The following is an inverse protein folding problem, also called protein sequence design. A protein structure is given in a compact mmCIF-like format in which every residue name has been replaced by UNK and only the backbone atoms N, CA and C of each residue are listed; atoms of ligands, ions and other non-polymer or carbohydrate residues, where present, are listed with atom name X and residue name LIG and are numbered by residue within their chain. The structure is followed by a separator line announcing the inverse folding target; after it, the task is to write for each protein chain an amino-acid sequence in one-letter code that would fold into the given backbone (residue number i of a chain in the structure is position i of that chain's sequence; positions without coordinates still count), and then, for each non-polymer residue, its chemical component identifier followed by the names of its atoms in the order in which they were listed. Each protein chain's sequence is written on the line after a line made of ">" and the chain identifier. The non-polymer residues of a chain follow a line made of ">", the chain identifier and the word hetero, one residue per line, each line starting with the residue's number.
data_IF_982687123399
#
_entry.id   IF_982687123399
#
_cell.length_a   1.000
_cell.length_b   1.000
_cell.length_c   1.000
_cell.angle_alpha   90.00
_cell.angle_beta   90.00
_cell.angle_gamma   90.00
#
_symmetry.space_group_name_H-M   'P 1'
#
loop_
_entity.id
_entity.type
_entity.pdbx_description
1 polymer ?
#
# COMPACT_ATOMS: atom_id res chain seq x y z
N UNK A 1 -42.09 12.01 -7.48
CA UNK A 1 -41.15 11.69 -8.01
C UNK A 1 -40.12 11.94 -8.24
N UNK A 2 -39.83 13.47 -8.57
CA UNK A 2 -38.06 14.10 -7.83
C UNK A 2 -38.00 13.54 -6.64
N UNK A 3 -38.46 13.45 -5.65
CA UNK A 3 -37.89 12.86 -4.54
C UNK A 3 -37.50 11.60 -4.72
N UNK A 4 -37.50 10.84 -5.21
CA UNK A 4 -37.20 9.28 -5.63
C UNK A 4 -36.06 9.77 -6.16
N UNK A 5 -36.12 10.34 -7.75
CA UNK A 5 -35.05 10.53 -8.33
C UNK A 5 -33.53 11.03 -7.13
N UNK A 6 -34.01 12.10 -6.48
CA UNK A 6 -33.29 12.81 -5.73
C UNK A 6 -32.83 11.91 -4.42
N UNK A 7 -33.40 11.14 -3.79
CA UNK A 7 -32.91 10.11 -3.14
C UNK A 7 -31.82 9.10 -3.91
N UNK A 8 -32.46 8.35 -4.47
CA UNK A 8 -31.54 7.48 -5.34
C UNK A 8 -29.84 8.13 -6.00
N UNK A 9 -29.91 9.43 -6.26
CA UNK A 9 -28.44 9.96 -6.40
C UNK A 9 -27.76 10.20 -5.22
N UNK A 10 -28.72 10.93 -4.12
CA UNK A 10 -28.16 11.21 -2.66
C UNK A 10 -27.93 9.71 -1.96
N UNK A 11 -27.98 8.84 -2.36
CA UNK A 11 -28.07 7.85 -2.13
C UNK A 11 -26.37 7.10 -2.63
N UNK A 12 -26.54 6.65 -3.69
CA UNK A 12 -25.47 6.63 -4.76
C UNK A 12 -23.91 7.86 -4.45
N UNK A 13 -24.40 8.89 -4.43
CA UNK A 13 -23.19 9.66 -4.16
C UNK A 13 -22.46 9.27 -2.69
N UNK A 14 -23.92 9.14 -1.53
CA UNK A 14 -23.26 8.84 -0.42
C UNK A 14 -22.35 7.84 -0.32
N UNK A 15 -22.84 6.55 -0.67
CA UNK A 15 -22.20 5.35 -0.86
C UNK A 15 -21.17 5.32 -1.55
N UNK A 16 -20.60 6.37 -2.70
CA UNK A 16 -19.61 6.51 -3.67
C UNK A 16 -18.16 7.13 -2.45
N UNK A 17 -18.94 8.10 -2.02
CA UNK A 17 -17.92 8.80 -0.72
C UNK A 17 -17.21 8.25 -0.03
N UNK A 18 -18.01 7.23 0.78
CA UNK A 18 -17.85 6.39 1.72
C UNK A 18 -16.93 5.08 1.61
N UNK A 19 -17.34 4.44 0.35
CA UNK A 19 -16.81 3.13 -0.12
C UNK A 19 -15.12 4.00 -0.92
N UNK A 20 -15.00 4.97 -1.07
CA UNK A 20 -13.45 5.62 -1.79
C UNK A 20 -12.67 5.93 -0.67
N UNK A 21 -13.61 6.75 0.62
CA UNK A 21 -12.91 6.85 1.59
C UNK A 21 -12.31 5.74 2.54
N UNK A 22 -12.95 4.52 2.70
CA UNK A 22 -12.70 3.49 3.49
C UNK A 22 -11.69 2.80 2.50
N UNK A 23 -11.44 2.64 1.18
CA UNK A 23 -10.75 2.03 0.63
C UNK A 23 -9.13 3.06 0.83
N UNK A 24 -9.45 3.96 1.17
CA UNK A 24 -8.01 5.32 1.49
C UNK A 24 -7.81 5.22 2.74
N UNK A 25 -8.69 4.68 3.41
CA UNK A 25 -7.93 4.45 4.91
C UNK A 25 -7.15 2.78 4.90
N UNK A 26 -7.59 2.00 4.17
CA UNK A 26 -6.83 0.92 3.95
C UNK A 26 -6.09 0.92 3.54
N UNK A 27 -5.54 1.57 2.13
CA UNK A 27 -4.47 2.09 1.17
C UNK A 27 -3.44 2.88 2.48
N UNK A 28 -3.63 3.77 3.19
CA UNK A 28 -3.11 4.38 4.13
C UNK A 28 -2.55 3.51 5.20
N UNK A 29 -3.66 2.72 6.04
CA UNK A 29 -2.83 1.65 6.98
C UNK A 29 -1.96 0.72 6.23
N UNK A 30 -2.53 -0.13 5.14
CA UNK A 30 -1.17 -0.73 4.57
C UNK A 30 -0.26 -0.13 4.15
N UNK A 31 0.27 0.71 3.71
CA UNK A 31 1.59 1.82 3.81
C UNK A 31 2.05 1.88 5.33
N UNK A 32 1.57 2.09 6.03
CA UNK A 32 2.34 2.04 7.21
C UNK A 32 2.83 1.22 7.97
N UNK A 33 2.50 -0.39 7.65
CA UNK A 33 2.43 -1.21 7.86
C UNK A 33 3.73 -2.17 7.08
N UNK A 34 4.23 -1.28 6.10
CA UNK A 34 5.38 -1.62 5.13
C UNK A 34 6.75 -0.62 5.06
N UNK A 35 5.88 0.28 6.34
CA UNK A 35 7.14 1.35 6.59
C UNK A 35 8.27 1.31 7.43
N UNK A 36 8.02 -0.31 8.00
CA UNK A 36 9.02 -0.56 8.86
C UNK A 36 9.56 -1.73 8.36
N UNK A 37 9.25 -2.25 7.36
CA UNK A 37 9.81 -3.85 6.62
C UNK A 37 10.36 -2.78 5.42
N UNK A 38 10.13 -1.75 4.36
CA UNK A 38 10.63 -1.71 4.24
C UNK A 38 11.19 -0.39 3.66
N UNK A 39 12.66 -0.31 3.34
CA UNK A 39 13.49 1.56 2.95
C UNK A 39 12.81 2.28 2.35
N UNK A 40 13.05 3.50 2.17
CA UNK A 40 12.48 4.39 1.57
C UNK A 40 12.64 4.58 0.46
N UNK A 41 14.17 3.91 -0.48
CA UNK A 41 14.70 3.74 -1.34
C UNK A 41 15.22 2.06 -0.99
N UNK A 42 15.33 0.90 -2.17
CA UNK A 42 15.90 0.01 -2.28
C UNK A 42 16.44 0.27 -3.94
N UNK A 43 17.98 -0.50 -3.93
CA UNK A 43 18.71 -0.33 -4.88
C UNK A 43 19.36 -1.95 -4.91
N UNK A 44 19.05 -2.22 -6.44
CA UNK A 44 19.04 -3.82 -6.26
C UNK A 44 20.00 -3.08 -7.72
N UNK A 45 20.76 -4.65 -8.18
CA UNK A 45 21.58 -4.81 -9.47
C UNK A 45 20.56 -5.15 -10.46
N UNK A 46 20.77 -4.20 -11.73
CA UNK A 46 20.17 -5.00 -13.13
C UNK A 46 20.36 -5.99 -13.77
N UNK A 47 20.97 -6.29 -13.39
CA UNK A 47 21.58 -7.94 -14.11
C UNK A 47 22.09 -9.34 -13.52
N UNK A 48 21.94 -8.97 -12.11
CA UNK A 48 22.51 -9.83 -11.27
C UNK A 48 22.12 -9.60 -10.00
N UNK A 49 22.44 -10.60 -9.06
CA UNK A 49 22.00 -10.76 -7.36
C UNK A 49 22.98 -10.03 -6.40
N UNK A 50 23.52 -9.30 -6.53
CA UNK A 50 24.46 -8.52 -5.95
C UNK A 50 24.84 -7.14 -6.58
N UNK A 51 25.16 -6.01 -5.92
CA UNK A 51 25.43 -5.14 -6.75
C UNK A 51 27.16 -4.97 -6.44
N UNK A 52 27.86 -4.82 -7.33
CA UNK A 52 29.54 -4.64 -8.06
C UNK A 52 29.21 -3.43 -7.93
N UNK A 53 30.07 -2.55 -6.51
CA UNK A 53 30.57 -1.07 -6.18
C UNK A 53 32.16 -0.52 -6.81
N UNK A 54 32.52 -0.08 -7.39
CA UNK A 54 33.26 0.56 -7.68
C UNK A 54 33.68 1.53 -6.09
N UNK A 55 34.83 2.06 -6.67
CA UNK A 55 35.32 3.34 -5.67
C UNK A 55 34.76 4.85 -5.73
N UNK A 56 34.22 4.76 -7.29
CA UNK A 56 33.42 6.02 -7.14
C UNK A 56 32.06 5.57 -6.95
N UNK A 57 31.38 5.16 -6.83
CA UNK A 57 30.49 4.28 -6.27
C UNK A 57 30.48 4.36 -5.05
N UNK A 58 31.09 3.87 -4.22
CA UNK A 58 31.01 4.05 -2.53
C UNK A 58 31.60 5.33 -2.00
N UNK A 59 32.52 6.40 -2.74
CA UNK A 59 32.24 7.83 -2.54
C UNK A 59 30.94 8.50 -2.95
N UNK A 60 30.00 8.29 -3.79
CA UNK A 60 29.28 8.87 -3.85
C UNK A 60 27.84 8.51 -2.89
N UNK A 61 28.13 6.92 -2.67
CA UNK A 61 26.95 6.73 -1.25
C UNK A 61 27.27 7.58 -0.04
N UNK A 62 28.38 7.50 -0.13
CA UNK A 62 28.80 8.29 1.55
C UNK A 62 28.61 9.58 1.57
N UNK A 63 28.88 10.38 0.24
CA UNK A 63 28.21 11.63 -0.15
C UNK A 63 27.05 12.01 -0.26
N UNK A 64 26.29 10.99 -0.35
CA UNK A 64 24.74 11.33 -0.25
C UNK A 64 24.20 11.67 1.35
N UNK A 65 24.96 10.93 2.32
CA UNK A 65 24.60 11.02 3.68
C UNK A 65 25.35 12.28 4.57
N UNK A 66 26.04 12.81 3.59
CA UNK A 66 26.81 14.13 4.10
C UNK A 66 25.84 15.38 3.12
N UNK A 67 25.53 14.91 1.61
CA UNK A 67 24.85 16.19 1.14
C UNK A 67 23.17 15.95 1.09
N UNK A 68 22.70 15.12 1.90
CA UNK A 68 21.01 15.01 1.99
C UNK A 68 20.97 14.96 3.65
N UNK A 69 20.52 15.64 4.32
CA UNK A 69 19.56 15.67 5.67
C UNK A 69 19.40 14.20 5.89
N UNK A 70 19.50 13.65 7.27
CA UNK A 70 18.54 12.48 7.64
C UNK A 70 18.67 11.61 6.74
N UNK A 71 19.68 11.50 5.43
CA UNK A 71 20.42 10.10 4.82
C UNK A 71 20.82 9.43 5.69
N UNK A 72 20.51 8.08 5.10
CA UNK A 72 21.14 6.92 5.45
C UNK A 72 21.18 5.47 5.03
N UNK A 73 22.44 4.94 4.51
CA UNK A 73 23.16 3.77 3.33
C UNK A 73 23.74 2.70 3.85
N UNK A 74 22.57 1.69 4.01
CA UNK A 74 22.82 -0.16 4.63
C UNK A 74 23.02 -1.15 3.17
N UNK A 75 24.75 -1.34 3.30
CA UNK A 75 24.28 -2.29 2.62
C UNK A 75 24.33 -3.85 2.95
N UNK A 76 23.09 -4.60 2.56
CA UNK A 76 22.47 -5.67 2.98
C UNK A 76 23.02 -7.04 2.12
N UNK A 77 23.07 -7.82 2.79
CA UNK A 77 23.72 -9.27 2.13
C UNK A 77 22.58 -10.25 2.30
N UNK A 78 21.62 -10.75 1.27
CA UNK A 78 21.11 -11.93 1.65
C UNK A 78 21.43 -12.91 1.16
N UNK A 79 21.31 -14.76 1.63
CA UNK A 79 21.15 -15.44 1.11
C UNK A 79 20.40 -16.70 1.44
N UNK A 80 19.98 -17.15 0.71
CA UNK A 80 18.73 -18.59 1.20
C UNK A 80 19.41 -19.48 1.98
N UNK A 81 18.98 -19.72 2.94
CA UNK A 81 19.40 -20.98 4.11
C UNK A 81 18.10 -21.46 4.54
N UNK A 82 18.70 -23.14 4.67
CA UNK A 82 17.78 -24.09 5.96
C UNK A 82 17.93 -23.61 7.04
N UNK A 83 17.22 -23.50 7.91
CA UNK A 83 17.00 -23.36 9.56
C UNK A 83 16.36 -24.83 10.10
N UNK A 84 17.06 -25.10 11.35
CA UNK A 84 16.54 -26.43 11.91
C UNK A 84 16.78 -25.71 13.29
N UNK A 85 15.59 -26.96 13.65
CA UNK A 85 15.61 -26.68 15.53
C UNK A 85 14.68 -27.57 15.98
N UNK A 86 15.54 -28.50 16.44
CA UNK A 86 14.90 -30.07 16.73
C UNK A 86 14.59 -30.72 15.85
N UNK A 87 13.48 -30.99 15.61
CA UNK A 87 12.80 -31.65 14.00
C UNK A 87 11.99 -31.16 13.19
N UNK A 88 11.92 -29.64 13.21
CA UNK A 88 11.53 -28.59 12.85
C UNK A 88 12.43 -27.72 11.98
N UNK A 89 11.98 -27.48 10.56
CA UNK A 89 12.88 -26.96 9.52
C UNK A 89 11.89 -26.24 9.10
N UNK A 90 12.64 -24.99 8.48
CA UNK A 90 12.31 -24.39 7.63
C UNK A 90 13.24 -23.19 6.67
N UNK A 91 12.79 -22.76 5.64
CA UNK A 91 13.52 -22.45 4.48
C UNK A 91 13.14 -20.81 4.53
N UNK A 92 14.05 -20.07 5.05
CA UNK A 92 14.22 -18.36 5.11
C UNK A 92 15.53 -17.97 4.27
N UNK A 93 15.53 -16.58 4.21
CA UNK A 93 16.53 -15.83 3.81
C UNK A 93 17.50 -15.05 4.65
N UNK A 94 18.23 -15.70 4.96
CA UNK A 94 19.47 -14.82 5.74
C UNK A 94 19.95 -13.51 5.51
N UNK A 95 19.53 -12.64 6.29
CA UNK A 95 20.19 -11.53 6.06
C UNK A 95 21.30 -10.97 7.03
N UNK A 96 22.34 -10.32 6.08
CA UNK A 96 23.31 -9.62 7.11
C UNK A 96 23.11 -8.50 6.98
N UNK A 97 22.91 -8.07 8.62
CA UNK A 97 22.72 -6.57 8.18
C UNK A 97 23.48 -5.77 9.34
N UNK A 98 23.84 -4.38 9.39
CA UNK A 98 24.30 -3.86 10.27
C UNK A 98 23.71 -3.23 11.17
N UNK A 99 24.62 -2.45 11.97
CA UNK A 99 23.94 -2.51 13.99
C UNK A 99 22.64 -1.40 13.70
N UNK A 100 23.15 -0.47 12.42
CA UNK A 100 21.78 0.38 12.25
C UNK A 100 20.78 -0.01 11.90
N UNK A 101 20.36 -0.92 11.18
CA UNK A 101 19.56 -1.97 10.75
C UNK A 101 18.09 -2.00 11.45
N UNK A 102 18.53 -2.33 13.07
CA UNK A 102 17.41 -2.59 14.26
C UNK A 102 16.62 -1.41 14.23
N UNK A 103 17.57 -0.04 14.49
CA UNK A 103 17.28 1.27 14.97
C UNK A 103 16.44 1.85 13.77
N UNK A 104 16.45 1.69 12.13
CA UNK A 104 16.39 2.23 10.91
C UNK A 104 14.86 1.91 11.05
N UNK A 105 14.43 0.50 11.29
CA UNK A 105 13.48 -0.61 11.22
C UNK A 105 12.48 -0.42 12.00
N UNK A 106 12.67 0.59 13.61
CA UNK A 106 12.39 0.00 14.56
C UNK A 106 12.13 -1.24 14.92
N UNK A 107 12.96 -2.35 14.95
CA UNK A 107 12.70 -3.37 15.21
C UNK A 107 12.19 -3.62 16.66
N UNK A 108 12.84 -2.83 17.74
CA UNK A 108 12.40 -2.73 19.01
C UNK A 108 10.82 -2.83 19.29
N UNK A 109 10.30 -2.08 18.79
CA UNK A 109 8.88 -1.95 18.91
C UNK A 109 7.84 -3.42 18.53
N UNK A 110 8.62 -4.04 17.54
CA UNK A 110 8.42 -5.11 17.14
C UNK A 110 8.69 -6.17 17.52
N UNK A 111 8.90 -6.20 18.86
CA UNK A 111 9.75 -7.19 19.76
C UNK A 111 8.48 -8.16 19.89
N UNK A 112 8.64 -9.02 20.06
CA UNK A 112 7.81 -10.58 20.17
C UNK A 112 8.35 -10.74 22.21
N UNK A 113 9.71 -11.15 21.87
CA UNK A 113 10.58 -11.70 22.84
C UNK A 113 11.82 -11.47 22.62
N UNK A 114 12.42 -11.28 23.75
CA UNK A 114 14.34 -10.80 23.54
C UNK A 114 14.97 -12.21 24.64
N UNK A 115 16.09 -12.17 24.59
CA UNK A 115 17.13 -12.69 25.20
C UNK A 115 17.27 -11.42 26.41
N UNK A 116 17.97 -12.12 27.42
CA UNK A 116 18.71 -11.53 28.72
C UNK A 116 19.56 -10.17 27.58
N UNK A 117 19.06 -9.27 27.83
CA UNK A 117 20.54 -8.03 27.05
C UNK A 117 21.54 -7.99 28.18
N UNK A 118 21.29 -8.81 29.09
CA UNK A 118 22.74 -8.85 30.21
C UNK A 118 23.90 -9.82 30.16
N UNK A 119 23.09 -10.36 29.35
CA UNK A 119 24.15 -11.78 28.70
C UNK A 119 25.15 -11.05 27.14
N UNK A 120 26.45 -11.98 27.52
CA UNK A 120 26.81 -11.76 25.72
C UNK A 120 26.58 -13.08 24.96
N UNK A 121 26.24 -13.08 24.05
CA UNK A 121 25.47 -14.59 22.98
C UNK A 121 26.95 -14.39 22.41
N UNK A 122 27.91 -13.05 21.86
CA UNK A 122 28.83 -13.43 21.20
C UNK A 122 28.70 -12.63 19.39
N UNK A 123 29.05 -13.17 18.66
CA UNK A 123 29.25 -12.88 17.00
C UNK A 123 27.70 -13.31 16.17
N UNK A 124 27.53 -14.90 16.94
CA UNK A 124 26.65 -15.96 16.31
C UNK A 124 24.93 -15.80 16.95
N UNK A 125 24.83 -14.89 16.33
CA UNK A 125 23.19 -14.33 17.39
C UNK A 125 22.00 -14.30 15.39
N UNK A 126 20.99 -15.06 16.03
CA UNK A 126 19.98 -15.06 15.24
C UNK A 126 18.96 -13.55 15.82
N UNK A 127 18.19 -13.29 14.77
CA UNK A 127 17.00 -12.64 15.45
C UNK A 127 15.77 -12.90 14.21
N UNK A 128 14.75 -13.74 14.64
CA UNK A 128 14.06 -14.27 14.05
C UNK A 128 12.80 -13.41 13.37
N UNK A 129 11.88 -13.46 12.14
CA UNK A 129 10.56 -13.47 12.24
C UNK A 129 9.54 -14.10 12.75
N UNK A 130 8.62 -13.35 13.48
CA UNK A 130 7.91 -14.35 14.18
C UNK A 130 7.24 -15.66 12.96
N UNK A 131 7.32 -15.64 11.64
CA UNK A 131 6.57 -16.29 10.94
C UNK A 131 7.71 -17.60 10.82
N UNK A 132 8.76 -17.45 10.86
CA UNK A 132 10.32 -18.22 10.94
C UNK A 132 9.90 -18.94 12.13
N UNK A 133 10.17 -17.99 13.69
CA UNK A 133 10.18 -18.82 14.58
C UNK A 133 8.72 -19.84 14.61
N UNK A 134 7.87 -19.44 14.04
CA UNK A 134 6.18 -20.56 14.37
C UNK A 134 6.35 -21.72 13.60
N UNK A 135 7.22 -21.79 12.26
CA UNK A 135 7.68 -22.88 11.73
C UNK A 135 8.86 -23.70 12.31
N UNK A 136 9.77 -23.09 12.77
CA UNK A 136 10.90 -23.60 13.79
C UNK A 136 9.95 -24.15 14.99
N UNK A 137 8.93 -23.89 15.69
CA UNK A 137 8.37 -24.19 16.83
C UNK A 137 8.91 -22.88 18.07
N UNK A 138 9.50 -21.96 17.44
CA UNK A 138 10.02 -20.96 18.61
C UNK A 138 8.95 -20.30 19.35
N UNK A 139 9.39 -20.48 20.86
CA UNK A 139 7.96 -19.39 20.97
C UNK A 139 8.80 -18.99 22.15
N UNK A 140 9.73 -18.63 22.32
CA UNK A 140 10.68 -18.14 23.91
C UNK A 140 12.41 -18.11 23.32
N UNK A 141 12.92 -16.97 23.27
CA UNK A 141 14.13 -16.78 23.37
C UNK A 141 14.87 -16.74 24.67
N UNK A 142 14.68 -16.78 25.53
CA UNK A 142 14.99 -17.41 27.17
C UNK A 142 14.66 -18.69 27.35
N UNK A 143 15.71 -19.36 27.55
CA UNK A 143 17.39 -18.92 27.39
C UNK A 143 17.00 -18.70 25.90
N UNK A 144 18.18 -18.35 25.08
CA UNK A 144 18.34 -18.25 23.31
C UNK A 144 18.21 -19.83 22.82
N UNK A 145 17.35 -20.30 22.35
CA UNK A 145 17.59 -21.80 21.79
C UNK A 145 18.79 -21.67 20.65
N UNK A 146 19.36 -22.73 20.15
CA UNK A 146 20.39 -23.11 19.12
C UNK A 146 19.73 -23.54 18.20
N UNK A 147 19.96 -22.71 16.93
CA UNK A 147 19.17 -23.28 15.49
C UNK A 147 20.15 -23.25 14.88
N UNK A 148 20.39 -24.53 14.18
CA UNK A 148 21.27 -24.66 12.91
C UNK A 148 20.75 -23.94 11.29
N UNK A 149 21.78 -23.05 10.95
CA UNK A 149 21.81 -22.20 9.68
C UNK A 149 22.61 -23.21 9.13
N UNK A 150 21.85 -23.75 7.58
CA UNK A 150 22.89 -24.26 6.35
C UNK A 150 22.62 -23.96 5.53
N UNK A 151 23.71 -23.22 4.57
CA UNK A 151 23.93 -22.86 3.32
C UNK A 151 24.07 -24.08 2.37
N UNK A 152 23.34 -24.19 1.08
CA UNK A 152 23.20 -24.95 0.48
C UNK A 152 24.38 -24.68 -0.84
N UNK A 153 25.34 -25.27 -0.71
CA UNK A 153 26.35 -25.18 -1.54
C UNK A 153 26.57 -26.35 -3.36
N UNK A 154 25.12 -26.17 -3.97
CA UNK A 154 25.29 -27.13 -5.18
C UNK A 154 25.65 -26.00 -6.11
N UNK A 155 27.33 -26.68 -6.23
CA UNK A 155 28.07 -26.40 -7.44
C UNK A 155 28.22 -27.58 -8.36
N UNK A 156 28.33 -27.26 -9.79
CA UNK A 156 29.21 -27.76 -10.73
C UNK A 156 29.87 -29.50 -10.64
N UNK A 157 30.75 -28.84 -9.12
CA UNK A 157 31.71 -30.22 -8.65
C UNK A 157 31.20 -30.58 -7.54
N UNK A 158 29.99 -30.74 -7.41
CA UNK A 158 29.66 -31.36 -6.04
C UNK A 158 29.04 -32.56 -6.85
N UNK A 159 29.51 -33.87 -5.97
CA UNK A 159 29.17 -35.17 -6.13
C UNK A 159 28.15 -35.55 -5.65
N UNK A 160 27.38 -36.53 -6.12
CA UNK A 160 26.09 -37.29 -6.07
C UNK A 160 26.01 -37.98 -4.90
N UNK A 161 27.65 -38.51 -4.65
CA UNK A 161 27.57 -39.76 -3.70
C UNK A 161 27.85 -39.06 -2.51
N UNK A 162 28.38 -37.71 -2.55
CA UNK A 162 28.68 -36.85 -0.95
C UNK A 162 28.59 -35.63 -0.88
N UNK A 163 26.93 -36.03 -0.93
CA UNK A 163 25.63 -34.33 -0.15
C UNK A 163 26.20 -33.46 0.70
N UNK A 164 27.14 -34.36 2.20
CA UNK A 164 27.21 -33.99 3.14
C UNK A 164 27.59 -32.78 3.01
N UNK A 165 29.18 -32.52 1.92
CA UNK A 165 29.89 -31.62 1.71
C UNK A 165 29.74 -30.22 0.99
N UNK A 166 28.18 -30.87 0.36
CA UNK A 166 27.32 -29.94 -0.78
C UNK A 166 26.51 -28.70 0.45
N UNK A 167 26.16 -28.77 1.96
CA UNK A 167 25.70 -28.10 3.19
C UNK A 167 27.37 -27.75 4.00
N UNK A 168 26.99 -26.28 4.30
CA UNK A 168 27.67 -25.71 5.04
C UNK A 168 26.83 -25.15 6.05
N UNK A 169 26.70 -26.09 7.48
CA UNK A 169 26.20 -25.40 9.06
C UNK A 169 27.01 -25.01 9.76
N UNK A 170 26.38 -24.07 10.39
CA UNK A 170 26.88 -23.30 11.91
C UNK A 170 25.89 -23.31 12.66
N UNK A 171 26.16 -23.25 14.19
CA UNK A 171 24.96 -22.69 14.77
C UNK A 171 25.43 -21.50 14.91
N UNK A 172 23.87 -20.72 15.83
CA UNK A 172 23.62 -19.46 15.96
C UNK A 172 22.54 -19.56 17.36
N UNK A 173 22.79 -18.61 18.70
CA UNK A 173 21.59 -18.07 19.47
C UNK A 173 20.82 -17.20 18.99
N UNK A 174 19.31 -18.18 18.73
CA UNK A 174 18.37 -16.96 18.36
C UNK A 174 17.82 -15.99 20.00
N UNK A 175 18.45 -14.61 19.52
CA UNK A 175 18.34 -13.87 20.37
C UNK A 175 16.86 -13.21 20.76
N UNK A 176 16.35 -12.63 19.30
CA UNK A 176 15.07 -11.92 19.22
C UNK A 176 14.41 -12.39 18.63
N UNK A 177 12.55 -12.26 18.81
CA UNK A 177 11.82 -12.86 17.29
C UNK A 177 10.99 -11.37 17.60
N UNK A 178 10.27 -10.82 16.60
CA UNK A 178 10.07 -9.66 15.62
C UNK A 178 8.76 -10.14 15.20
N UNK A 179 7.70 -9.20 14.84
CA UNK A 179 6.68 -9.43 13.93
C UNK A 179 6.46 -7.74 13.70
N UNK A 180 6.96 -7.48 11.94
CA UNK A 180 6.68 -6.54 11.74
C UNK A 180 5.69 -6.46 10.54
N UNK A 181 5.80 -7.71 9.89
CA UNK A 181 4.30 -8.06 8.27
C UNK A 181 4.67 -9.67 8.66
N UNK A 182 3.15 -10.02 8.73
CA UNK A 182 3.49 -11.64 8.08
C UNK A 182 4.44 -12.23 7.07
N UNK A 183 4.45 -11.66 5.45
CA UNK A 183 4.74 -11.72 4.63
C UNK A 183 7.18 -11.32 5.08
N UNK A 184 7.16 -10.67 5.62
CA UNK A 184 8.58 -10.10 6.08
C UNK A 184 8.60 -11.77 7.44
N UNK A 185 7.84 -11.28 8.10
CA UNK A 185 8.25 -12.04 9.10
C UNK A 185 8.58 -14.03 8.74
N UNK A 186 8.24 -14.30 7.53
CA UNK A 186 7.78 -15.86 7.29
C UNK A 186 9.06 -16.16 6.45
N UNK A 187 9.57 -14.72 5.49
CA UNK A 187 10.45 -14.83 4.67
C UNK A 187 12.14 -14.49 5.69
N UNK A 188 12.29 -13.63 6.28
CA UNK A 188 13.67 -13.40 6.73
C UNK A 188 13.84 -13.54 8.59
N UNK A 189 15.40 -13.90 8.03
CA UNK A 189 16.33 -14.36 9.25
C UNK A 189 17.23 -13.17 9.29
N UNK A 190 17.82 -12.23 10.77
CA UNK A 190 18.35 -11.54 10.50
C UNK A 190 19.90 -11.85 11.30
N UNK A 191 20.73 -11.72 10.54
CA UNK A 191 22.52 -11.96 11.29
C UNK A 191 23.36 -10.67 11.40
N UNK A 192 23.97 -10.69 12.64
CA UNK A 192 25.43 -9.47 12.15
C UNK A 192 25.73 -9.92 10.82
N UNK A 193 26.40 -8.65 10.28
CA UNK A 193 27.18 -8.54 8.89
C UNK A 193 27.95 -9.01 9.23
N UNK A 194 29.34 -9.16 9.81
CA UNK A 194 30.15 -9.78 10.17
C UNK A 194 30.07 -11.48 9.77
N UNK A 195 29.30 -11.56 10.83
CA UNK A 195 29.14 -13.17 10.62
C UNK A 195 28.92 -13.89 9.41
N UNK A 196 27.84 -12.92 9.25
CA UNK A 196 27.01 -13.49 7.81
C UNK A 196 28.22 -13.36 6.52
N UNK A 197 28.83 -12.64 6.56
CA UNK A 197 30.34 -12.94 5.75
C UNK A 197 31.00 -13.61 5.85
N UNK A 198 31.50 -13.94 6.82
CA UNK A 198 32.53 -15.08 7.54
C UNK A 198 31.66 -16.53 7.12
N UNK A 199 30.15 -16.60 7.42
CA UNK A 199 29.90 -17.86 6.80
C UNK A 199 29.13 -18.21 5.34
N UNK A 200 29.13 -17.12 4.23
CA UNK A 200 28.90 -17.26 3.34
C UNK A 200 29.84 -17.05 2.26
N UNK A 201 31.25 -16.04 2.78
CA UNK A 201 31.72 -15.73 1.72
C UNK A 201 31.21 -14.82 0.81
N UNK A 202 30.31 -14.24 0.92
CA UNK A 202 29.92 -12.75 0.32
C UNK A 202 30.90 -11.34 0.09
N UNK A 203 31.41 -11.06 -0.86
CA UNK A 203 32.05 -9.91 -0.86
C UNK A 203 31.46 -8.93 -1.39
N UNK A 204 30.17 -9.06 -2.09
CA UNK A 204 29.16 -8.13 -2.50
C UNK A 204 27.98 -8.01 -1.90
N UNK A 205 27.33 -6.80 -1.51
CA UNK A 205 26.15 -6.52 -1.20
C UNK A 205 24.76 -7.13 -2.30
N UNK A 206 23.90 -7.85 -1.63
CA UNK A 206 22.37 -8.03 -2.43
C UNK A 206 21.53 -7.05 -2.91
N UNK A 207 21.71 -5.95 -2.09
CA UNK A 207 21.07 -4.66 -2.17
C UNK A 207 21.55 -3.51 -0.96
N UNK A 208 21.30 -2.12 -1.52
CA UNK A 208 21.32 -1.39 -0.58
C UNK A 208 20.32 -0.41 -0.33
N UNK A 209 19.99 -0.95 0.74
CA UNK A 209 18.75 0.37 1.52
C UNK A 209 18.91 1.65 1.83
N UNK A 210 18.20 2.69 1.47
CA UNK A 210 18.12 3.91 1.73
C UNK A 210 16.96 4.35 2.79
N UNK A 211 17.60 5.46 3.65
CA UNK A 211 16.54 5.95 4.16
C UNK A 211 16.93 7.32 4.34
N UNK A 212 15.47 8.31 4.14
CA UNK A 212 16.04 9.53 3.76
C UNK A 212 14.85 9.95 3.83
N UNK A 213 14.55 11.50 4.40
CA UNK A 213 13.50 12.21 4.12
C UNK A 213 13.30 12.73 2.95
N UNK A 214 14.61 12.82 2.32
CA UNK A 214 14.20 13.46 0.25
C UNK A 214 13.63 12.34 -0.82
N UNK A 215 13.07 11.60 -0.26
CA UNK A 215 13.42 10.78 -1.36
C UNK A 215 13.24 11.06 -3.00
N UNK A 216 12.27 12.05 -3.17
CA UNK A 216 12.89 12.15 -4.80
C UNK A 216 13.93 13.04 -5.48
N UNK A 217 14.67 14.15 -4.46
CA UNK A 217 15.77 14.48 -4.54
C UNK A 217 17.07 13.04 -4.62
N UNK A 218 17.05 12.40 -3.61
CA UNK A 218 17.86 11.31 -3.43
C UNK A 218 17.57 10.32 -4.54
N UNK A 219 16.37 9.64 -5.19
CA UNK A 219 16.30 9.17 -6.00
C UNK A 219 16.74 9.47 -7.70
N UNK A 220 16.60 10.84 -8.16
CA UNK A 220 17.65 11.47 -8.84
C UNK A 220 18.71 11.73 -8.82
N UNK A 221 19.42 11.95 -8.02
CA UNK A 221 20.70 11.34 -7.89
C UNK A 221 21.50 10.59 -8.10
N UNK A 222 20.83 9.03 -7.42
CA UNK A 222 21.08 7.24 -7.86
C UNK A 222 21.09 7.43 -9.34
N UNK A 223 19.82 7.52 -9.30
CA UNK A 223 19.54 7.39 -10.67
C UNK A 223 20.71 8.17 -12.41
N UNK A 224 21.20 9.19 -11.56
CA UNK A 224 21.94 10.09 -12.35
C UNK A 224 23.34 9.30 -12.29
N UNK A 225 23.84 8.98 -11.04
CA UNK A 225 25.26 7.93 -10.79
C UNK A 225 25.29 7.08 -11.61
N UNK A 226 24.20 5.68 -10.87
CA UNK A 226 24.54 4.32 -11.00
C UNK A 226 23.48 4.58 -12.62
N UNK A 227 22.75 5.57 -13.33
CA UNK A 227 22.29 4.73 -14.64
C UNK A 227 21.45 3.84 -14.57
N UNK A 228 21.20 3.06 -15.78
CA UNK A 228 20.91 1.50 -16.28
C UNK A 228 21.32 0.24 -15.72
N UNK A 229 22.89 0.54 -14.78
CA UNK A 229 23.19 -0.49 -14.08
C UNK A 229 22.64 -1.22 -12.89
N UNK A 230 21.60 0.13 -12.49
CA UNK A 230 21.05 -0.50 -10.82
C UNK A 230 19.53 -0.27 -11.36
N UNK A 231 18.56 -1.15 -10.63
CA UNK A 231 17.16 -0.82 -10.30
C UNK A 231 17.15 0.15 -8.95
N UNK A 232 16.08 1.39 -8.90
CA UNK A 232 15.86 2.05 -7.82
C UNK A 232 14.38 1.62 -7.30
N UNK A 233 14.23 1.29 -6.50
CA UNK A 233 12.81 1.37 -6.09
C UNK A 233 12.28 1.62 -4.65
N UNK A 234 11.05 2.69 -4.97
CA UNK A 234 10.65 3.05 -3.55
C UNK A 234 9.96 2.43 -3.16
N UNK A 235 9.30 2.31 -1.73
CA UNK A 235 8.14 1.39 -1.20
C UNK A 235 7.08 1.49 -1.55
N UNK A 236 6.28 1.79 -2.55
CA UNK A 236 5.22 1.28 -3.09
C UNK A 236 5.89 0.09 -4.62
N UNK A 237 6.99 0.65 -4.97
CA UNK A 237 7.74 0.14 -5.96
C UNK A 237 8.03 -1.47 -5.63
N UNK A 238 8.39 -1.70 -4.19
CA UNK A 238 9.12 -3.06 -3.61
C UNK A 238 7.95 -3.87 -3.84
N UNK A 239 6.63 -3.13 -3.29
CA UNK A 239 5.59 -4.25 -3.16
C UNK A 239 4.22 -3.74 -4.29
N UNK A 240 4.66 -3.32 -5.72
CA UNK A 240 3.93 -2.98 -6.76
C UNK A 240 3.06 -4.24 -7.24
N UNK A 241 3.21 -5.20 -6.58
CA UNK A 241 2.62 -6.20 -6.82
C UNK A 241 0.96 -6.01 -6.17
N UNK A 242 1.37 -5.94 -4.83
CA UNK A 242 0.47 -5.65 -3.86
C UNK A 242 -0.83 -4.72 -4.30
N UNK A 243 0.07 -3.45 -4.65
CA UNK A 243 -0.16 -2.22 -4.94
C UNK A 243 -1.12 -1.75 -6.19
N UNK A 244 -0.71 -2.43 -7.20
CA UNK A 244 -1.36 -2.92 -8.55
C UNK A 244 -2.46 -3.45 -8.18
N UNK A 245 -2.81 -4.83 -7.32
CA UNK A 245 -4.14 -5.30 -7.24
C UNK A 245 -5.06 -4.24 -6.80
N UNK A 246 -4.35 -3.72 -5.40
CA UNK A 246 -5.49 -2.50 -4.52
C UNK A 246 -6.00 -1.22 -5.42
N UNK A 247 -5.20 -0.70 -6.30
CA UNK A 247 -5.40 0.20 -7.63
C UNK A 247 -6.51 -0.54 -8.67
N UNK A 248 -6.24 -1.89 -8.75
CA UNK A 248 -7.56 -2.28 -10.07
C UNK A 248 -8.44 -2.51 -9.36
N UNK A 249 -8.79 -3.01 -7.69
CA UNK A 249 -9.81 -2.95 -7.13
C UNK A 249 -10.55 -2.04 -7.08
N UNK A 250 -9.81 -0.86 -6.66
CA UNK A 250 -10.61 0.63 -6.66
C UNK A 250 -11.10 1.15 -7.82
N UNK A 251 -10.46 1.00 -8.82
CA UNK A 251 -10.93 1.11 -9.97
C UNK A 251 -12.60 0.57 -10.43
N UNK A 252 -12.22 -0.95 -10.23
CA UNK A 252 -13.76 -1.94 -10.25
C UNK A 252 -14.72 -1.35 -9.73
N UNK A 253 -14.09 -0.61 -8.45
CA UNK A 253 -15.49 -0.59 -7.47
C UNK A 253 -16.22 0.67 -8.08
N UNK A 254 -14.95 1.69 -8.08
CA UNK A 254 -15.16 3.10 -8.74
C UNK A 254 -16.68 3.12 -9.94
N UNK A 255 -16.03 1.93 -10.98
CA UNK A 255 -17.03 1.74 -12.20
C UNK A 255 -18.59 0.92 -11.71
N UNK A 256 -18.27 0.45 -11.24
CA UNK A 256 -19.57 0.03 -9.97
C UNK A 256 -20.36 0.95 -9.61
N UNK A 257 -19.94 1.56 -8.44
CA UNK A 257 -20.68 2.68 -8.38
C UNK A 257 -20.89 4.00 -9.20
N UNK A 258 -19.94 4.09 -10.19
CA UNK A 258 -20.38 4.95 -11.21
C UNK A 258 -21.10 4.62 -12.36
N UNK A 259 -21.97 3.22 -12.05
CA UNK A 259 -22.65 2.44 -12.94
C UNK A 259 -24.10 2.37 -12.11
N UNK A 260 -23.99 2.56 -10.89
CA UNK A 260 -25.26 2.94 -9.93
C UNK A 260 -25.85 4.27 -10.29
N UNK A 261 -24.60 4.96 -10.18
CA UNK A 261 -25.09 6.88 -10.03
C UNK A 261 -25.60 7.08 -11.26
N UNK A 262 -25.36 6.19 -12.95
CA UNK A 262 -25.53 6.07 -13.83
C UNK A 262 -27.33 5.95 -13.72
N UNK A 263 -27.46 4.67 -13.11
CA UNK A 263 -28.49 4.01 -13.52
C UNK A 263 -29.80 5.22 -12.57
N UNK A 264 -29.47 5.55 -11.69
CA UNK A 264 -29.94 6.53 -10.64
C UNK A 264 -30.24 7.65 -11.15
N UNK A 265 -29.44 8.39 -12.40
CA UNK A 265 -29.63 9.26 -13.02
C UNK A 265 -30.77 9.40 -13.80
N UNK A 266 -31.08 8.35 -14.52
CA UNK A 266 -32.08 8.23 -15.38
C UNK A 266 -33.60 8.18 -14.91
N UNK A 267 -33.50 7.99 -13.26
CA UNK A 267 -34.39 8.67 -12.14
C UNK A 267 -34.68 10.20 -12.22
N UNK A 268 -33.21 11.18 -12.67
CA UNK A 268 -33.51 12.25 -13.08
C UNK A 268 -34.31 12.72 -14.44
N UNK A 269 -33.90 11.78 -15.31
CA UNK A 269 -34.83 11.54 -16.50
C UNK A 269 -36.00 11.63 -16.25
N UNK A 270 -36.60 11.03 -15.97
CA UNK A 270 -38.05 9.89 -15.74
C UNK A 270 -38.50 11.72 -14.93
N UNK A 271 -37.75 12.34 -13.69
CA UNK A 271 -38.57 13.49 -13.07
C UNK A 271 -38.65 14.84 -14.11
N UNK A 272 -37.82 14.86 -15.05
CA UNK A 272 -37.86 16.06 -16.05
C UNK A 272 -39.05 15.91 -16.85
N UNK A 273 -39.34 14.66 -17.56
CA UNK A 273 -40.21 14.26 -18.56
C UNK A 273 -41.37 14.77 -18.06
N UNK A 274 -41.49 13.92 -16.86
CA UNK A 274 -43.09 14.52 -15.66
C UNK A 274 -43.09 15.50 -15.29
N UNK A 275 -42.34 16.91 -15.35
CA UNK A 275 -42.16 18.11 -14.88
C UNK A 275 -42.44 18.76 -16.37
N UNK A 276 -41.99 18.58 -17.18
CA UNK A 276 -42.60 19.23 -18.27
C UNK A 276 -43.50 18.73 -18.55
N UNK A 277 -44.52 17.37 -18.75
CA UNK A 277 -45.78 17.31 -18.76
C UNK A 277 -46.89 17.82 -17.98
N UNK A 278 -46.12 18.29 -16.84
CA UNK A 278 -47.42 18.74 -15.72
C UNK A 278 -47.08 20.03 -16.71
N UNK A 279 -46.21 21.04 -16.92
CA UNK A 279 -45.74 22.39 -17.04
C UNK A 279 -46.27 22.50 -18.67
N UNK A 280 -46.72 21.44 -19.35
CA UNK A 280 -46.90 21.59 -20.68
C UNK A 280 -47.57 23.02 -21.05
N UNK A 281 -48.88 23.23 -20.08
CA UNK A 281 -49.66 24.81 -20.60
C UNK A 281 -48.55 25.93 -20.00
N UNK A 282 -48.44 25.53 -18.87
CA UNK A 282 -47.22 27.11 -18.48
C UNK A 282 -46.05 27.26 -19.79
N UNK A 283 -45.38 26.21 -20.43
CA UNK A 283 -44.76 26.63 -21.83
C UNK A 283 -44.89 27.15 -22.77
N UNK A 284 -46.55 26.37 -23.54
CA UNK A 284 -47.36 26.92 -24.29
C UNK A 284 -47.75 28.34 -24.00
N UNK A 285 -47.98 29.14 -22.89
CA UNK A 285 -47.94 30.23 -22.31
C UNK A 285 -47.02 31.31 -23.12
N UNK A 286 -45.92 30.44 -21.82
CA UNK A 286 -44.68 31.20 -22.04
C UNK A 286 -43.92 31.03 -23.78
N UNK A 287 -43.91 30.44 -24.87
CA UNK A 287 -44.30 30.55 -25.89
C UNK A 287 -45.03 31.65 -26.73
N UNK A 288 -46.45 31.65 -26.04
CA UNK A 288 -46.87 32.67 -26.43
C UNK A 288 -46.46 33.97 -26.09
N UNK A 289 -45.65 34.50 -25.20
CA UNK A 289 -45.18 35.66 -25.08
C UNK A 289 -43.75 35.95 -25.84
N UNK A 290 -43.50 35.06 -26.51
CA UNK A 290 -42.08 35.33 -27.23
C UNK A 290 -40.98 34.13 -27.11
N UNK A 291 -41.17 33.35 -25.77
CA UNK A 291 -39.57 32.70 -25.17
C UNK A 291 -39.29 31.97 -26.42
N UNK A 292 -37.71 31.81 -26.72
CA UNK A 292 -37.74 30.71 -27.78
C UNK A 292 -37.21 29.54 -27.46
N UNK A 293 -37.34 28.75 -28.01
CA UNK A 293 -36.87 26.84 -27.68
C UNK A 293 -35.65 27.20 -26.78
N UNK A 294 -35.33 27.76 -27.35
CA UNK A 294 -33.53 27.92 -26.17
C UNK A 294 -34.04 28.13 -24.86
N UNK A 295 -34.79 29.24 -24.76
CA UNK A 295 -35.34 29.41 -23.34
C UNK A 295 -35.83 28.40 -22.61
N UNK A 296 -36.84 28.04 -23.38
CA UNK A 296 -37.49 26.77 -22.14
C UNK A 296 -36.53 25.43 -22.19
N UNK A 297 -35.52 25.00 -22.94
CA UNK A 297 -34.55 24.13 -23.02
C UNK A 297 -33.89 24.68 -21.67
N UNK A 298 -33.12 26.08 -21.63
CA UNK A 298 -32.70 26.36 -20.76
C UNK A 298 -33.21 26.23 -19.06
N UNK A 299 -34.81 26.64 -19.00
CA UNK A 299 -35.22 26.61 -17.74
C UNK A 299 -35.25 24.96 -17.55
N UNK A 300 -35.55 23.75 -18.20
CA UNK A 300 -35.38 22.39 -17.66
C UNK A 300 -34.28 22.12 -17.64
N UNK A 301 -33.11 22.47 -18.26
CA UNK A 301 -31.64 22.11 -17.77
C UNK A 301 -31.28 22.45 -16.70
N UNK A 302 -31.90 23.46 -16.01
CA UNK A 302 -31.27 24.83 -15.05
C UNK A 302 -32.30 23.48 -13.75
N UNK A 303 -33.29 23.18 -13.90
CA UNK A 303 -34.01 22.38 -13.10
C UNK A 303 -33.32 20.95 -13.24
N UNK A 304 -32.88 20.78 -14.02
CA UNK A 304 -32.29 19.58 -14.21
C UNK A 304 -31.04 19.15 -13.30
N UNK A 305 -30.35 20.42 -13.45
CA UNK A 305 -28.86 20.55 -12.77
C UNK A 305 -29.44 20.93 -11.17
N UNK A 306 -30.29 21.32 -10.90
CA UNK A 306 -30.75 21.52 -9.78
C UNK A 306 -31.46 20.41 -8.53
N UNK A 307 -31.80 19.31 -9.13
CA UNK A 307 -32.12 18.13 -8.76
C UNK A 307 -30.85 17.72 -8.84
N UNK A 308 -29.89 17.18 -9.77
CA UNK A 308 -28.31 16.84 -9.52
C UNK A 308 -27.87 17.39 -8.51
N UNK A 309 -27.61 18.94 -8.24
CA UNK A 309 -26.56 19.99 -7.19
C UNK A 309 -27.14 19.08 -6.12
N UNK A 310 -28.54 19.25 -6.02
CA UNK A 310 -29.56 18.91 -4.36
C UNK A 310 -29.35 17.68 -4.03
N UNK A 311 -29.22 16.11 -5.15
CA UNK A 311 -28.95 14.87 -4.98
C UNK A 311 -27.49 14.60 -4.32
N UNK A 312 -27.03 15.42 -5.13
CA UNK A 312 -25.24 15.69 -4.80
C UNK A 312 -24.81 15.80 -3.33
N UNK A 313 -25.28 16.85 -3.13
CA UNK A 313 -25.07 18.13 -1.87
C UNK A 313 -25.68 16.82 -0.89
N UNK A 314 -26.74 16.90 -0.74
CA UNK A 314 -27.48 15.98 -0.19
C UNK A 314 -26.79 14.72 0.61
N UNK A 315 -26.43 14.13 -0.64
CA UNK A 315 -25.04 12.63 -0.53
C UNK A 315 -24.08 12.77 0.18
N UNK A 316 -23.63 13.80 -0.34
CA UNK A 316 -22.18 14.41 0.06
C UNK A 316 -22.31 14.65 1.83
N UNK A 317 -23.37 15.19 2.08
CA UNK A 317 -23.62 15.78 3.71
C UNK A 317 -23.79 14.18 4.93
N UNK A 318 -24.61 13.17 4.04
CA UNK A 318 -24.76 11.80 4.39
C UNK A 318 -23.53 10.72 4.64
N UNK A 319 -22.88 10.93 3.56
CA UNK A 319 -21.75 10.53 3.21
C UNK A 319 -20.84 10.62 4.28
N UNK A 320 -19.91 12.29 4.18
CA UNK A 320 -19.61 12.43 5.01
C UNK A 320 -19.99 12.55 6.45
N UNK A 321 -20.72 12.58 7.00
CA UNK A 321 -21.63 12.24 8.33
C UNK A 321 -21.32 10.68 8.66
N UNK A 322 -20.95 9.91 7.78
CA UNK A 322 -21.30 8.28 8.31
C UNK A 322 -19.57 8.02 8.13
N UNK A 323 -18.74 8.83 7.16
CA UNK A 323 -17.37 8.94 7.28
C UNK A 323 -16.86 9.34 8.92
N UNK A 324 -17.25 10.04 9.20
CA UNK A 324 -16.83 11.20 11.03
C UNK A 324 -17.81 10.23 11.56
N UNK A 325 -18.61 9.59 11.86
CA UNK A 325 -19.26 8.33 12.49
C UNK A 325 -18.66 7.18 12.92
N UNK A 326 -17.73 6.54 11.71
CA UNK A 326 -16.73 5.51 11.69
C UNK A 326 -15.57 6.05 12.10
N UNK A 327 -14.92 7.23 11.63
CA UNK A 327 -13.96 7.57 12.46
C UNK A 327 -13.85 7.88 13.98
N UNK A 328 -15.00 8.97 14.34
CA UNK A 328 -15.00 9.04 15.83
C UNK A 328 -15.41 7.98 16.78
N UNK A 329 -16.45 7.00 16.44
CA UNK A 329 -17.38 5.64 17.13
C UNK A 329 -16.68 4.15 16.56
N UNK A 330 -16.20 4.09 15.43
CA UNK A 330 -15.57 2.87 15.18
C UNK A 330 -16.84 1.99 15.03
N UNK A 331 -17.74 2.05 14.08
CA UNK A 331 -18.78 0.93 13.92
C UNK A 331 -18.36 -0.24 13.37
N UNK A 332 -17.56 0.05 12.68
CA UNK A 332 -16.82 -1.40 11.83
C UNK A 332 -15.38 -1.79 12.24
N UNK A 333 -15.54 -3.38 13.16
CA UNK A 333 -14.47 -4.02 13.31
C UNK A 333 -13.76 -4.45 12.48
N UNK A 334 -12.43 -4.39 12.62
CA UNK A 334 -11.45 -4.79 11.44
C UNK A 334 -11.24 -6.93 11.85
N UNK A 335 -11.64 -6.88 13.51
CA UNK A 335 -11.55 -7.99 13.79
C UNK A 335 -10.37 -8.46 14.35
N UNK A 336 -10.51 -9.98 15.18
CA UNK A 336 -8.98 -10.10 16.04
C UNK A 336 -7.62 -9.93 15.24
N UNK A 337 -6.36 -9.20 15.79
CA UNK A 337 -5.38 -9.68 14.98
C UNK A 337 -4.75 -8.84 14.42
N UNK A 338 -5.11 -7.06 13.97
CA UNK A 338 -4.81 -6.54 13.31
C UNK A 338 -4.41 -5.24 14.84
N UNK A 339 -3.35 -4.52 14.42
CA UNK A 339 -3.03 -3.28 15.23
C UNK A 339 -4.05 -2.41 15.32
N UNK A 340 -4.91 -1.92 14.37
CA UNK A 340 -6.07 -1.52 14.46
C UNK A 340 -7.55 -2.30 15.07
N UNK A 341 -8.23 -1.59 15.79
CA UNK A 341 -9.54 -2.20 16.07
C UNK A 341 -10.42 -1.82 15.01
N UNK A 342 -10.55 -0.89 14.18
CA UNK A 342 -11.96 -0.54 13.22
C UNK A 342 -11.13 -0.05 11.66
N UNK A 343 -12.00 -0.21 10.77
CA UNK A 343 -11.90 -0.29 9.53
C UNK A 343 -11.21 0.97 9.23
N UNK A 344 -10.33 1.60 9.15
CA UNK A 344 -9.79 3.03 8.52
C UNK A 344 -10.73 3.51 7.41
N UNK A 345 -10.88 5.08 7.96
CA UNK A 345 -11.40 6.04 6.66
C UNK A 345 -10.42 7.17 6.72
N UNK A 346 -10.09 7.22 5.48
CA UNK A 346 -9.01 8.53 5.14
C UNK A 346 -10.01 9.72 4.27
N UNK A 347 -10.07 10.73 4.77
CA UNK A 347 -10.86 11.55 3.47
C UNK A 347 -9.90 12.08 3.16
N UNK A 348 -9.78 11.83 1.70
CA UNK A 348 -8.85 12.68 0.82
C UNK A 348 -9.64 13.67 -0.26
N UNK A 349 -9.26 14.52 -0.26
CA UNK A 349 -9.92 15.25 -1.05
C UNK A 349 -9.98 15.26 -2.63
N UNK A 350 -9.20 14.50 -3.06
CA UNK A 350 -9.05 13.76 -4.63
C UNK A 350 -10.35 12.69 -4.50
N UNK A 351 -10.60 12.14 -3.53
CA UNK A 351 -11.82 11.36 -3.48
C UNK A 351 -13.04 11.92 -3.73
N UNK A 352 -13.12 13.05 -3.00
CA UNK A 352 -14.35 13.99 -2.64
C UNK A 352 -14.54 14.71 -4.23
N UNK A 353 -13.07 14.88 -4.90
CA UNK A 353 -13.39 15.39 -6.33
C UNK A 353 -13.63 14.51 -7.45
N UNK A 354 -13.12 13.48 -7.55
CA UNK A 354 -13.51 12.21 -7.79
C UNK A 354 -15.10 11.96 -8.03
N UNK A 355 -15.68 11.71 -7.15
CA UNK A 355 -16.86 11.67 -6.65
C UNK A 355 -18.09 12.81 -7.26
N UNK A 356 -17.47 13.50 -7.11
CA UNK A 356 -18.16 15.16 -7.44
C UNK A 356 -18.36 15.15 -9.60
N UNK A 357 -16.91 14.58 -9.63
CA UNK A 357 -17.04 14.97 -11.06
C UNK A 357 -17.62 13.52 -11.62
N UNK A 358 -17.60 12.89 -10.98
CA UNK A 358 -18.56 11.40 -12.25
C UNK A 358 -20.22 11.68 -11.81
N UNK A 359 -20.79 11.88 -10.54
CA UNK A 359 -21.97 11.94 -9.78
C UNK A 359 -22.49 13.34 -10.96
N UNK A 360 -22.05 14.62 -10.82
CA UNK A 360 -22.19 15.90 -11.83
C UNK A 360 -22.12 16.00 -12.95
N UNK A 361 -20.87 15.01 -13.35
CA UNK A 361 -20.75 14.79 -14.87
C UNK A 361 -21.96 13.94 -15.73
N UNK A 362 -22.01 12.97 -15.10
CA UNK A 362 -23.73 11.75 -15.52
C UNK A 362 -24.72 12.89 -15.16
N UNK A 363 -24.94 12.92 -14.55
CA UNK A 363 -26.06 13.91 -13.99
C UNK A 363 -26.89 15.09 -14.78
N UNK A 364 -25.20 16.28 -15.09
CA UNK A 364 -25.42 16.87 -16.23
C UNK A 364 -25.58 16.78 -17.45
N UNK A 365 -24.97 15.58 -17.90
CA UNK A 365 -24.92 15.04 -18.83
C UNK A 365 -26.38 14.19 -19.62
N UNK A 366 -26.82 13.80 -18.84
CA UNK A 366 -28.48 12.93 -18.49
C UNK A 366 -29.26 14.19 -18.65
N UNK A 367 -29.20 14.79 -17.84
CA UNK A 367 -30.32 16.21 -17.63
C UNK A 367 -30.09 17.28 -19.46
N UNK A 368 -29.05 17.07 -19.98
CA UNK A 368 -28.77 18.20 -20.98
C UNK A 368 -29.74 17.32 -22.42
N UNK A 369 -29.15 15.77 -22.06
CA UNK A 369 -30.06 14.73 -22.87
C UNK A 369 -31.32 14.54 -23.05
N UNK A 370 -31.48 14.46 -21.64
CA UNK A 370 -33.48 14.84 -21.78
C UNK A 370 -34.24 15.96 -21.94
N UNK A 371 -33.69 17.08 -21.71
CA UNK A 371 -34.04 18.29 -21.80
C UNK A 371 -34.19 18.45 -23.51
N UNK A 372 -33.20 18.04 -24.33
CA UNK A 372 -33.44 17.95 -25.81
C UNK A 372 -34.29 17.51 -26.14
N UNK A 373 -34.74 16.06 -25.75
CA UNK A 373 -36.33 15.03 -26.32
C UNK A 373 -37.63 16.32 -25.72
N UNK A 374 -37.54 16.62 -24.54
CA UNK A 374 -38.41 17.18 -24.36
C UNK A 374 -39.32 18.24 -25.09
N UNK A 375 -38.27 18.92 -25.80
CA UNK A 375 -38.93 19.89 -26.35
C UNK A 375 -39.01 20.02 -27.91
N UNK A 376 -39.79 18.92 -28.07
CA UNK A 376 -39.89 18.70 -29.87
C UNK A 376 -41.93 18.49 -29.76
#
# INVERSE_FOLDING_TARGET
>A
MSLAALVGLALGTAAMTVVLSAFAGLEDLILTQFEDANATLKIESATGPYIELNSEDSLFLSGLEANYGETSTMAIYEKRVLLTYGENQHIAYLLGVPKEYAERHHLSEHLLTMADPGMDYGTYTLTLGAGVAYHLGLSSTNPPPIVSVYLPKITSKTSVLNLSDAIEGQNAFATAIHSVQPDYDQKYALAPQGWFKDFTGAKAPSFIEIHTAEERRVRKAIEAHFGNRMTVANRLEQEATLFKVMRSERMVVVFILAFIVLLASFGVVSALIIIALEKKDDVHTLWAMGASEADLRSIFFKNGLLIVATGWLSGMVVGLGVIALQHYVGIVPLGTGYVQEYYPVSLKWEHIALTSAIVLGIGSSLSAWATRRVIK
#
